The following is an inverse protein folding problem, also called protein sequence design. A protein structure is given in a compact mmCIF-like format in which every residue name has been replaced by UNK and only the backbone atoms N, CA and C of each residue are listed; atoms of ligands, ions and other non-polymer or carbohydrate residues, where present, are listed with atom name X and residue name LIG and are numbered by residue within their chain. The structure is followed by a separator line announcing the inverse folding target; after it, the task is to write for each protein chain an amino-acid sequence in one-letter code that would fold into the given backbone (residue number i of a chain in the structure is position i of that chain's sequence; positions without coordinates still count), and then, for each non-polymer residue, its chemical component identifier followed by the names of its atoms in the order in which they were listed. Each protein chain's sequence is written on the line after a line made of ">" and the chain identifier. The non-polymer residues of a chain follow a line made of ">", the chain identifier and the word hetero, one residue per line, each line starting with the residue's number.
data_IF_109329194103
#
_entry.id   IF_109329194103
#
_cell.length_a   1.000
_cell.length_b   1.000
_cell.length_c   1.000
_cell.angle_alpha   90.00
_cell.angle_beta   90.00
_cell.angle_gamma   90.00
#
_symmetry.space_group_name_H-M   'P 1'
#
loop_
_entity.id
_entity.type
_entity.pdbx_description
1 polymer ?
#
# COMPACT_ATOMS: atom_id res chain seq x y z
N UNK A 1 -9.70 26.12 -35.00
CA UNK A 1 -9.40 26.76 -33.42
C UNK A 1 -10.57 26.39 -32.20
N UNK A 2 -10.17 25.17 -31.34
CA UNK A 2 -11.37 24.79 -30.79
C UNK A 2 -11.25 26.09 -29.42
N UNK A 3 -12.59 26.24 -29.26
CA UNK A 3 -12.99 26.82 -28.33
C UNK A 3 -12.71 26.72 -26.71
N UNK A 4 -11.58 26.96 -26.20
CA UNK A 4 -11.03 27.36 -25.05
C UNK A 4 -12.38 28.14 -23.91
N UNK A 5 -13.27 27.14 -24.12
CA UNK A 5 -14.80 27.65 -23.42
C UNK A 5 -14.58 27.28 -22.12
N UNK A 6 -14.93 28.39 -20.92
CA UNK A 6 -14.35 28.55 -19.96
C UNK A 6 -14.73 27.02 -18.97
N UNK A 7 -13.21 26.53 -18.99
CA UNK A 7 -13.31 25.47 -18.26
C UNK A 7 -13.80 25.60 -16.68
N UNK A 8 -15.23 24.58 -16.28
CA UNK A 8 -15.47 25.22 -15.04
C UNK A 8 -14.62 24.94 -14.24
N UNK A 9 -14.57 25.99 -13.29
CA UNK A 9 -13.34 26.52 -11.91
C UNK A 9 -13.43 24.95 -11.12
N UNK A 10 -12.17 24.57 -11.01
CA UNK A 10 -11.79 23.31 -11.01
C UNK A 10 -12.19 22.96 -9.42
N UNK A 11 -13.01 22.05 -9.36
CA UNK A 11 -13.55 21.52 -7.79
C UNK A 11 -12.57 21.07 -6.68
N UNK A 12 -12.00 21.57 -5.94
CA UNK A 12 -11.13 20.76 -4.88
C UNK A 12 -11.86 20.23 -3.81
N UNK A 13 -11.28 18.95 -3.59
CA UNK A 13 -11.56 18.02 -2.32
C UNK A 13 -10.35 18.04 -1.80
N UNK A 14 -10.78 18.10 -0.53
CA UNK A 14 -9.88 18.02 0.87
C UNK A 14 -9.64 16.43 0.82
N UNK A 15 -8.20 15.76 1.14
CA UNK A 15 -7.90 14.40 1.57
C UNK A 15 -7.30 14.14 2.40
N UNK A 16 -6.93 12.95 3.21
CA UNK A 16 -5.88 12.92 4.21
C UNK A 16 -4.56 12.88 3.83
N UNK A 17 -4.68 12.29 2.25
CA UNK A 17 -3.45 12.09 1.45
C UNK A 17 -4.10 11.73 -0.01
N UNK A 18 -2.80 11.75 -1.16
CA UNK A 18 -3.33 11.16 -2.49
C UNK A 18 -2.91 10.05 -3.13
N UNK A 19 -2.96 9.40 -3.62
CA UNK A 19 -2.27 8.39 -4.47
C UNK A 19 -1.82 9.21 -5.49
N UNK A 20 -0.45 9.25 -5.91
CA UNK A 20 0.24 9.65 -7.15
C UNK A 20 0.08 9.27 -8.12
N UNK A 21 -0.14 10.54 -8.95
CA UNK A 21 -0.57 10.04 -10.75
C UNK A 21 0.06 11.53 -11.38
N UNK A 22 -0.77 12.64 -11.46
CA UNK A 22 0.01 14.12 -11.67
C UNK A 22 -0.37 14.87 -10.49
N UNK A 23 0.85 15.03 -9.98
CA UNK A 23 0.83 15.91 -8.28
C UNK A 23 1.66 16.75 -8.14
N UNK A 24 1.03 18.05 -7.76
CA UNK A 24 2.02 19.56 -7.59
C UNK A 24 2.06 19.38 -5.85
N UNK A 25 3.18 20.36 -5.34
CA UNK A 25 3.47 20.50 -4.54
C UNK A 25 4.36 21.51 -4.26
N UNK A 26 3.25 22.39 -2.94
CA UNK A 26 4.17 23.75 -2.72
C UNK A 26 5.71 23.38 -1.91
N UNK A 27 6.31 23.95 -2.60
CA UNK A 27 7.81 23.99 -2.03
C UNK A 27 8.02 24.00 -0.56
N UNK A 28 7.16 24.26 0.07
CA UNK A 28 7.62 24.72 2.02
C UNK A 28 6.89 23.19 2.23
N UNK A 29 6.29 22.26 1.08
CA UNK A 29 5.84 21.33 2.26
C UNK A 29 7.47 20.16 2.20
N UNK A 30 8.30 19.83 0.89
CA UNK A 30 9.74 19.43 0.78
C UNK A 30 10.44 20.00 1.84
N UNK A 31 10.87 21.16 2.14
CA UNK A 31 11.53 21.96 3.52
C UNK A 31 10.69 21.62 4.67
N UNK A 32 9.56 21.45 4.76
CA UNK A 32 9.52 21.14 6.20
C UNK A 32 8.81 19.62 6.11
N UNK A 33 8.66 19.11 5.80
CA UNK A 33 8.12 17.50 5.50
C UNK A 33 9.61 16.76 5.46
N UNK A 34 10.80 17.01 4.42
CA UNK A 34 11.72 16.68 4.37
C UNK A 34 11.01 15.84 2.76
N UNK A 35 12.13 15.33 2.01
CA UNK A 35 12.40 14.51 0.79
C UNK A 35 11.33 13.14 1.23
N UNK A 36 11.07 12.41 -0.38
CA UNK A 36 10.62 10.71 -0.23
C UNK A 36 11.80 10.02 0.18
N UNK A 37 11.11 9.05 1.19
CA UNK A 37 11.96 7.98 2.20
C UNK A 37 12.72 6.80 1.10
N UNK A 38 13.54 6.86 0.38
CA UNK A 38 14.32 5.86 -0.78
C UNK A 38 13.90 4.18 -0.46
N UNK A 39 13.52 4.01 1.33
CA UNK A 39 12.87 3.06 1.54
C UNK A 39 11.95 2.57 0.87
N UNK A 40 10.89 3.60 0.53
CA UNK A 40 9.77 3.43 0.13
C UNK A 40 8.95 2.80 -1.34
N UNK A 41 9.58 1.98 -1.63
CA UNK A 41 9.54 1.36 -3.06
C UNK A 41 8.09 1.33 -3.23
N UNK A 42 7.15 1.16 -2.41
CA UNK A 42 5.72 1.58 -2.37
C UNK A 42 5.25 1.90 -1.23
N UNK A 43 4.27 2.27 -1.66
CA UNK A 43 3.38 3.47 -0.29
C UNK A 43 4.46 5.25 -0.18
N UNK A 44 5.24 5.41 -1.18
CA UNK A 44 6.15 6.83 -0.88
C UNK A 44 5.05 8.05 -1.10
N UNK A 45 3.70 7.62 -2.59
CA UNK A 45 2.70 8.58 -2.46
C UNK A 45 1.81 8.84 -1.04
N UNK A 46 1.79 7.73 -0.29
CA UNK A 46 1.00 8.19 1.12
C UNK A 46 1.97 8.26 2.26
N UNK A 47 3.08 8.17 2.41
CA UNK A 47 4.12 8.71 2.90
C UNK A 47 4.34 9.85 3.35
N UNK A 48 4.71 10.34 1.73
CA UNK A 48 5.13 12.14 2.23
C UNK A 48 3.56 12.55 2.38
N UNK A 49 2.34 12.34 2.24
CA UNK A 49 1.29 12.85 2.67
C UNK A 49 0.95 12.74 3.45
N UNK A 50 1.33 11.60 4.17
CA UNK A 50 0.83 11.29 5.88
C UNK A 50 1.33 12.39 7.12
N UNK A 51 3.23 12.71 6.49
CA UNK A 51 3.80 12.77 7.35
C UNK A 51 3.30 14.62 6.66
N UNK A 52 3.27 14.82 5.67
CA UNK A 52 2.35 16.23 5.35
C UNK A 52 1.54 16.57 6.04
N UNK A 53 0.32 15.76 6.10
CA UNK A 53 -0.97 15.88 6.96
C UNK A 53 -0.41 15.77 8.93
N UNK A 54 0.70 15.19 8.78
CA UNK A 54 1.16 15.35 10.57
C UNK A 54 1.73 16.28 11.03
N UNK A 55 2.28 17.62 9.74
CA UNK A 55 2.91 18.80 10.15
C UNK A 55 1.88 19.92 9.36
N UNK A 56 0.98 19.64 9.46
CA UNK A 56 -0.78 20.92 9.12
C UNK A 56 -0.94 20.81 7.51
N UNK A 57 -0.24 20.32 6.54
CA UNK A 57 -0.16 20.11 5.18
C UNK A 57 -1.59 19.43 4.91
N UNK A 58 -2.63 19.74 4.15
CA UNK A 58 -3.64 19.72 3.28
C UNK A 58 -3.20 19.02 2.16
N UNK A 59 -3.63 17.69 1.60
CA UNK A 59 -4.03 17.41 0.59
C UNK A 59 -4.85 17.63 -0.09
N UNK A 60 -5.19 17.74 -1.40
CA UNK A 60 -6.58 18.22 -2.60
C UNK A 60 -6.54 17.68 -3.50
N UNK A 61 -7.77 16.92 -3.62
CA UNK A 61 -7.69 16.25 -5.18
C UNK A 61 -8.25 17.03 -5.99
N UNK A 62 -8.08 16.97 -7.03
CA UNK A 62 -8.79 18.26 -8.27
C UNK A 62 -9.59 17.86 -9.18
N UNK A 63 -10.91 17.89 -9.24
CA UNK A 63 -11.50 17.52 -10.30
C UNK A 63 -11.33 17.14 -11.89
N UNK A 64 -10.10 17.96 -12.35
CA UNK A 64 -9.25 17.97 -13.34
C UNK A 64 -9.49 16.73 -14.12
N UNK A 65 -9.43 16.77 -15.58
CA UNK A 65 -8.63 15.16 -16.17
C UNK A 65 -6.97 15.47 -16.18
N UNK A 66 -6.92 14.29 -15.20
CA UNK A 66 -5.42 14.08 -15.99
C UNK A 66 -5.68 12.59 -16.64
N UNK A 67 -4.74 12.30 -17.54
CA UNK A 67 -4.56 10.93 -18.59
C UNK A 67 -3.12 10.66 -17.57
N UNK A 68 -3.51 9.18 -16.75
CA UNK A 68 -2.12 8.48 -16.62
C UNK A 68 -2.12 7.22 -17.58
N UNK A 69 -1.71 7.21 -18.43
CA UNK A 69 -1.37 5.71 -19.36
C UNK A 69 -0.86 4.67 -18.84
N UNK A 70 -1.71 3.76 -17.59
CA UNK A 70 -1.32 2.93 -17.38
C UNK A 70 -1.80 1.52 -17.94
N UNK A 71 -0.86 0.61 -18.03
CA UNK A 71 -1.52 -1.00 -18.13
C UNK A 71 -2.68 -1.32 -17.00
N UNK A 72 -3.97 -1.77 -17.83
CA UNK A 72 -5.54 -1.62 -16.99
C UNK A 72 -5.94 -2.37 -15.93
N UNK A 73 -4.29 -3.62 -16.11
CA UNK A 73 -4.86 -4.89 -15.29
C UNK A 73 -3.31 -5.18 -14.29
N UNK A 74 -1.73 -5.00 -14.49
CA UNK A 74 -0.86 -4.95 -14.38
C UNK A 74 0.14 -3.69 -13.31
N UNK A 75 -0.37 -3.77 -12.75
CA UNK A 75 1.08 -3.12 -11.79
C UNK A 75 1.82 -4.21 -11.61
N UNK A 76 2.69 -4.02 -12.50
CA UNK A 76 3.76 -4.65 -12.22
C UNK A 76 5.19 -4.57 -11.49
N UNK A 77 4.52 -3.46 -11.22
CA UNK A 77 5.96 -2.66 -9.53
C UNK A 77 6.25 -3.71 -8.53
N UNK A 78 5.42 -4.55 -8.02
CA UNK A 78 5.57 -5.55 -6.97
C UNK A 78 6.00 -6.94 -7.59
N UNK A 79 5.66 -7.37 -8.92
CA UNK A 79 6.32 -8.21 -9.46
C UNK A 79 7.56 -8.04 -9.99
N UNK A 80 7.83 -6.28 -10.66
CA UNK A 80 9.42 -6.67 -11.00
C UNK A 80 10.39 -5.84 -9.79
N UNK A 81 10.18 -5.26 -8.77
CA UNK A 81 10.71 -4.71 -7.66
C UNK A 81 11.40 -5.88 -7.27
N UNK A 82 12.66 -6.05 -6.81
CA UNK A 82 13.35 -7.26 -6.31
C UNK A 82 12.69 -7.77 -4.76
N UNK A 83 12.85 -8.52 -4.31
CA UNK A 83 12.55 -9.09 -3.06
C UNK A 83 13.68 -7.97 -2.13
N UNK A 84 14.55 -7.96 -2.19
CA UNK A 84 15.36 -6.93 -1.20
C UNK A 84 15.06 -5.74 -0.94
N UNK A 85 15.03 -5.06 -2.25
CA UNK A 85 14.44 -3.74 -2.03
C UNK A 85 12.76 -3.52 -1.84
N UNK A 86 12.08 -4.46 -2.04
CA UNK A 86 10.90 -4.72 -1.72
C UNK A 86 10.85 -4.85 -0.39
N UNK A 87 11.17 -5.71 0.61
CA UNK A 87 11.37 -5.46 1.74
C UNK A 87 12.09 -4.54 2.44
N UNK A 88 12.41 -3.41 1.91
CA UNK A 88 13.20 -2.10 2.62
C UNK A 88 12.42 -1.30 3.24
N UNK A 89 12.18 -0.79 4.37
CA UNK A 89 11.25 0.20 4.87
C UNK A 89 9.63 -1.18 5.37
N UNK A 90 10.10 -1.99 5.49
CA UNK A 90 8.71 -2.60 5.05
C UNK A 90 7.90 -2.56 6.57
N UNK A 91 8.14 -2.74 7.44
CA UNK A 91 7.33 -2.17 8.69
C UNK A 91 6.49 -0.77 8.56
N UNK A 92 7.17 0.32 8.09
CA UNK A 92 6.72 1.67 7.93
C UNK A 92 5.30 1.50 6.43
N UNK A 93 5.74 1.06 5.63
CA UNK A 93 4.92 0.12 4.89
C UNK A 93 3.30 -0.38 5.22
N UNK A 94 3.89 -1.34 5.88
CA UNK A 94 2.79 -2.09 6.56
C UNK A 94 1.87 -1.17 7.47
N UNK A 95 2.49 -0.39 8.43
CA UNK A 95 1.98 0.86 9.18
C UNK A 95 0.80 1.64 8.14
N UNK A 96 1.68 2.09 7.06
CA UNK A 96 0.83 2.98 6.51
C UNK A 96 -0.33 2.25 5.53
N UNK A 97 -0.26 1.30 5.60
CA UNK A 97 -1.38 0.20 4.18
C UNK A 97 -2.37 -0.37 5.65
N UNK A 98 -1.91 -0.15 6.67
CA UNK A 98 -3.02 -0.83 7.54
C UNK A 98 -3.49 0.82 7.83
N UNK A 99 -3.25 1.87 7.95
CA UNK A 99 -3.71 3.09 8.00
C UNK A 99 -4.55 3.24 7.14
N UNK A 100 -4.18 3.09 5.97
CA UNK A 100 -4.54 3.43 4.62
C UNK A 100 -5.64 2.73 3.54
N UNK A 101 -6.30 1.25 4.32
CA UNK A 101 -5.77 0.33 3.35
C UNK A 101 -6.99 0.51 2.11
N UNK A 102 -6.37 0.31 0.77
CA UNK A 102 -7.48 -0.04 -0.28
C UNK A 102 -7.94 -1.26 0.07
N UNK A 103 -9.18 -1.50 -1.01
CA UNK A 103 -9.97 -2.58 -1.00
C UNK A 103 -9.01 -3.63 -1.33
N UNK A 104 -8.49 -4.20 -2.26
CA UNK A 104 -8.00 -4.89 -2.20
C UNK A 104 -6.72 -5.50 -0.68
N UNK A 105 -6.09 -4.36 -0.23
CA UNK A 105 -4.85 -5.12 0.97
C UNK A 105 -5.64 -5.57 1.61
N UNK A 106 -7.17 -4.10 2.21
CA UNK A 106 -8.14 -5.27 3.19
C UNK A 106 -8.82 -6.74 2.95
N UNK A 107 -9.08 -7.28 1.05
CA UNK A 107 -9.29 -8.18 0.95
C UNK A 107 -7.88 -9.75 1.36
N UNK A 108 -7.02 -8.92 0.77
CA UNK A 108 -5.19 -9.98 1.32
C UNK A 108 -5.11 -9.72 2.57
N UNK A 109 -5.53 -8.85 3.63
CA UNK A 109 -4.84 -8.83 4.98
C UNK A 109 -5.84 -9.68 5.70
N UNK A 110 -7.20 -9.84 5.37
CA UNK A 110 -8.14 -10.63 5.80
C UNK A 110 -7.80 -11.83 5.47
N UNK A 111 -7.72 -12.33 3.99
CA UNK A 111 -7.01 -13.66 3.89
C UNK A 111 -6.07 -14.41 4.44
N UNK A 112 -4.82 -13.20 4.62
CA UNK A 112 -4.04 -13.90 5.40
C UNK A 112 -3.88 -13.80 6.99
N UNK A 113 -4.89 -13.31 7.93
CA UNK A 113 -5.21 -13.32 9.11
C UNK A 113 -5.62 -14.60 9.29
N UNK A 114 -6.83 -14.89 8.75
CA UNK A 114 -7.38 -15.71 8.29
C UNK A 114 -6.49 -17.10 8.26
N UNK A 115 -5.74 -17.29 7.26
CA UNK A 115 -4.91 -18.18 7.37
C UNK A 115 -4.18 -18.55 8.26
N UNK A 116 -3.53 -17.83 9.07
CA UNK A 116 -2.87 -17.59 10.30
C UNK A 116 -3.17 -18.08 11.28
N UNK A 117 -4.47 -17.37 11.63
CA UNK A 117 -5.45 -17.81 12.65
C UNK A 117 -5.86 -19.36 12.53
N UNK A 118 -6.48 -19.84 11.34
CA UNK A 118 -6.66 -21.42 11.01
C UNK A 118 -5.27 -22.08 11.53
N UNK A 119 -4.18 -22.00 10.81
CA UNK A 119 -3.01 -22.74 11.03
C UNK A 119 -3.00 -23.05 12.36
N UNK A 120 -3.01 -21.48 13.18
CA UNK A 120 -2.65 -21.88 14.83
C UNK A 120 -3.68 -22.37 15.78
N UNK A 121 -4.87 -22.39 15.15
CA UNK A 121 -5.97 -23.06 16.38
C UNK A 121 -5.94 -24.07 16.20
N UNK A 122 -5.46 -24.62 14.56
CA UNK A 122 -6.03 -25.52 14.33
C UNK A 122 -5.04 -26.59 14.74
N UNK A 123 -3.74 -26.68 15.56
CA UNK A 123 -3.18 -27.13 15.66
C UNK A 123 -3.39 -28.20 16.88
N UNK A 124 -4.34 -27.65 17.41
CA UNK A 124 -4.80 -28.56 18.54
C UNK A 124 -5.51 -29.27 18.16
N UNK A 125 -6.21 -29.38 17.03
CA UNK A 125 -6.85 -30.71 16.43
C UNK A 125 -6.48 -31.58 15.09
N UNK A 126 -5.52 -30.75 14.64
CA UNK A 126 -4.64 -31.84 14.03
C UNK A 126 -3.27 -30.86 13.43
N UNK A 127 -2.26 -32.24 13.56
CA UNK A 127 -0.69 -31.47 13.42
C UNK A 127 -0.42 -31.35 11.60
N UNK A 128 -1.56 -31.58 11.04
CA UNK A 128 -1.93 -31.02 9.73
C UNK A 128 -2.04 -29.72 9.31
N UNK A 129 -2.85 -29.42 10.25
CA UNK A 129 -3.60 -27.74 10.36
C UNK A 129 -2.30 -26.84 9.67
N UNK A 130 -1.42 -26.59 10.44
CA UNK A 130 -0.17 -25.56 9.71
C UNK A 130 -0.17 -26.10 7.75
N UNK A 131 -0.51 -26.83 7.82
CA UNK A 131 -0.57 -26.79 5.75
C UNK A 131 -1.10 -26.17 5.08
N UNK A 132 -2.25 -25.24 5.93
CA UNK A 132 -3.11 -24.16 5.21
C UNK A 132 -2.22 -22.94 4.63
N UNK A 133 -1.14 -22.39 5.40
CA UNK A 133 -0.20 -21.74 5.53
C UNK A 133 0.57 -21.59 4.31
N UNK A 134 0.54 -23.25 3.54
CA UNK A 134 1.17 -23.34 1.97
C UNK A 134 0.26 -22.71 0.87
N UNK A 135 -1.41 -22.59 1.32
CA UNK A 135 -2.02 -22.08 0.13
C UNK A 135 -1.88 -20.65 -0.61
N UNK A 136 -1.65 -19.87 -0.06
CA UNK A 136 -1.04 -18.64 -0.83
C UNK A 136 0.70 -18.94 -1.35
N UNK A 137 0.94 -19.75 -0.79
CA UNK A 137 2.28 -19.76 -2.02
C UNK A 137 2.31 -21.04 -2.88
N UNK A 138 1.37 -21.70 -2.75
CA UNK A 138 0.85 -22.31 -4.39
C UNK A 138 0.13 -21.74 -4.96
N UNK A 139 -0.61 -20.91 -4.40
CA UNK A 139 -0.98 -19.98 -5.28
C UNK A 139 -0.38 -19.12 -6.25
N UNK A 140 0.73 -18.51 -5.84
CA UNK A 140 1.71 -17.75 -5.92
C UNK A 140 2.28 -18.23 -7.65
N UNK A 141 2.94 -19.45 -6.82
CA UNK A 141 3.75 -20.37 -8.00
C UNK A 141 2.94 -20.65 -9.39
N UNK A 142 1.31 -20.90 -8.98
CA UNK A 142 0.95 -21.25 -10.12
C UNK A 142 0.73 -20.16 -10.80
N UNK A 143 0.78 -18.77 -10.58
CA UNK A 143 0.49 -17.11 -10.94
C UNK A 143 1.27 -17.26 -11.71
N UNK A 144 2.74 -17.26 -10.86
CA UNK A 144 3.79 -16.45 -11.43
C UNK A 144 5.00 -17.51 -12.03
N UNK A 145 5.06 -18.80 -11.83
CA UNK A 145 5.57 -19.20 -11.72
C UNK A 145 6.92 -19.91 -10.66
N UNK A 146 7.39 -21.24 -10.58
CA UNK A 146 8.37 -21.21 -9.31
C UNK A 146 9.02 -20.21 -8.72
N UNK A 147 10.54 -20.00 -9.37
CA UNK A 147 10.94 -18.95 -8.38
C UNK A 147 10.36 -17.87 -8.16
N UNK A 148 9.56 -17.12 -9.14
CA UNK A 148 9.21 -15.76 -9.04
C UNK A 148 7.76 -15.57 -8.20
N UNK A 149 7.20 -16.87 -7.80
CA UNK A 149 5.85 -17.32 -6.97
C UNK A 149 6.83 -17.38 -5.41
N UNK A 150 7.60 -17.85 -4.99
CA UNK A 150 8.06 -18.30 -4.29
C UNK A 150 8.37 -16.81 -4.04
N UNK A 151 9.16 -15.88 -4.61
CA UNK A 151 9.43 -13.97 -4.06
C UNK A 151 8.15 -13.87 -3.88
N UNK A 152 7.05 -13.72 -4.62
CA UNK A 152 5.91 -12.84 -4.45
C UNK A 152 5.02 -13.42 -3.00
N UNK A 153 5.62 -14.97 -2.69
CA UNK A 153 4.52 -15.10 -1.26
C UNK A 153 5.33 -14.56 -0.61
N UNK A 154 6.48 -14.60 -0.22
CA UNK A 154 7.35 -13.83 0.81
C UNK A 154 7.08 -12.65 0.66
N UNK A 155 7.10 -11.52 -0.30
CA UNK A 155 6.46 -10.16 -0.35
C UNK A 155 5.02 -10.04 0.30
N UNK A 156 3.82 -10.85 -0.52
CA UNK A 156 2.66 -11.09 0.42
C UNK A 156 2.60 -11.35 1.80
N UNK A 157 3.45 -12.45 2.55
CA UNK A 157 3.18 -13.31 3.48
C UNK A 157 3.67 -11.80 4.40
N UNK A 158 5.19 -11.38 4.02
CA UNK A 158 5.88 -10.43 5.26
C UNK A 158 4.81 -8.81 5.29
N UNK A 159 4.62 -8.60 3.59
CA UNK A 159 3.44 -7.26 3.94
C UNK A 159 2.23 -7.52 4.46
N UNK A 160 1.10 -8.17 3.93
CA UNK A 160 -0.11 -8.86 4.83
C UNK A 160 -0.09 -9.39 5.97
N UNK A 161 0.96 -10.00 6.61
CA UNK A 161 0.84 -10.07 8.05
C UNK A 161 1.15 -9.01 8.88
N UNK A 162 2.35 -8.43 8.66
CA UNK A 162 2.62 -6.79 9.31
C UNK A 162 1.32 -5.97 9.57
N UNK A 163 0.51 -6.41 8.13
CA UNK A 163 -0.43 -5.12 8.32
C UNK A 163 -1.57 -5.45 9.10
N UNK A 164 -1.64 -6.70 8.87
CA UNK A 164 -2.70 -7.52 9.99
C UNK A 164 -2.31 -7.15 11.41
N UNK A 165 -0.87 -7.15 11.60
CA UNK A 165 -0.35 -7.27 13.32
C UNK A 165 -1.08 -5.52 13.52
N UNK A 166 -0.75 -4.56 12.35
CA UNK A 166 -0.79 -3.30 12.56
C UNK A 166 -2.13 -2.48 12.47
N UNK A 167 -2.75 -3.27 12.49
CA UNK A 167 -4.72 -2.99 12.36
C UNK A 167 -5.01 -2.48 13.02
N UNK A 168 -4.64 -2.83 14.29
CA UNK A 168 -5.60 -2.24 15.74
C UNK A 168 -4.92 -1.15 16.07
N UNK A 169 -3.70 -0.81 15.61
CA UNK A 169 -3.16 0.58 15.61
C UNK A 169 -3.65 1.61 14.76
N UNK A 170 -4.63 1.47 13.76
CA UNK A 170 -5.15 1.80 12.75
C UNK A 170 -6.22 2.95 13.70
N UNK A 171 -6.35 2.75 15.58
CA UNK A 171 -7.74 3.62 15.96
C UNK A 171 -6.88 4.58 16.80
N UNK A 172 -5.38 4.28 16.48
CA UNK A 172 -4.89 5.39 17.09
C UNK A 172 -4.26 6.30 16.21
N UNK A 173 -3.71 7.89 16.51
CA UNK A 173 -3.06 8.86 15.25
C UNK A 173 -2.23 8.29 14.76
N UNK A 174 -2.07 8.57 14.15
CA UNK A 174 -1.10 7.79 12.29
C UNK A 174 0.55 8.60 13.09
N UNK A 175 0.26 10.13 13.27
CA UNK A 175 1.13 11.06 13.56
C UNK A 175 1.79 10.70 14.85
N UNK A 176 2.17 9.73 15.63
CA UNK A 176 2.52 9.00 17.09
C UNK A 176 3.34 8.14 16.16
N UNK A 177 3.60 7.29 15.17
CA UNK A 177 4.02 6.59 14.42
C UNK A 177 4.93 6.63 13.13
N UNK A 178 4.94 7.67 12.45
CA UNK A 178 5.01 8.10 11.21
C UNK A 178 6.07 8.97 11.00
#
# INVERSE_FOLDING_TARGET
>A
MANLGDDPSPTLYPAPFVVFSVTLFHRDVFRKVGLFDERMTQAEDRDICLRGYCKGFQSFYISTAAYDINRRRLSDVPVTTPLRQYLRGMHKKALIYAYTPSRRQKINTAIFATVHATAVLGMSATPLAPLVELLPLVYQMMRYGGRKGAEMYIKALTLYTLTALFMPLRLKDICAWI
#
